data_IF_396757234518
#
_entry.id   IF_396757234518
#
_cell.length_a   1.000
_cell.length_b   1.000
_cell.length_c   1.000
_cell.angle_alpha   90.00
_cell.angle_beta   90.00
_cell.angle_gamma   90.00
#
_symmetry.space_group_name_H-M   'P 1'
#
loop_
_entity.id
_entity.type
_entity.pdbx_description
1 polymer ?
#
# COMPACT_ATOMS: atom_id res chain seq x y z
N UNK A 1 -14.61 -15.04 -9.33
CA UNK A 1 -12.83 -15.89 -9.80
C UNK A 1 -12.74 -17.15 -9.90
N UNK A 2 -13.71 -18.19 -9.44
CA UNK A 2 -13.27 -19.60 -8.60
C UNK A 2 -13.38 -19.92 -10.27
N UNK A 3 -14.17 -19.45 -10.82
CA UNK A 3 -14.20 -20.65 -12.36
C UNK A 3 -12.52 -20.24 -13.42
N UNK A 4 -12.45 -19.37 -13.35
CA UNK A 4 -11.19 -18.97 -13.82
C UNK A 4 -9.81 -19.74 -13.21
N UNK A 5 -10.04 -19.48 -11.76
CA UNK A 5 -8.91 -19.54 -10.69
C UNK A 5 -8.82 -21.76 -11.08
N UNK A 6 -9.87 -22.41 -11.35
CA UNK A 6 -10.14 -23.45 -11.29
C UNK A 6 -9.80 -24.01 -12.51
N UNK A 7 -9.85 -23.25 -13.63
CA UNK A 7 -9.21 -23.14 -15.23
C UNK A 7 -7.77 -23.08 -14.91
N UNK A 8 -7.38 -22.47 -14.45
CA UNK A 8 -5.63 -21.70 -14.29
C UNK A 8 -5.23 -22.93 -13.76
N UNK A 9 -5.59 -23.27 -12.47
CA UNK A 9 -5.37 -24.05 -11.50
C UNK A 9 -5.12 -25.90 -12.20
N UNK A 10 -6.34 -26.93 -13.53
CA UNK A 10 -6.44 -27.56 -13.98
C UNK A 10 -5.52 -27.47 -15.18
N UNK A 11 -4.93 -26.51 -15.94
CA UNK A 11 -4.10 -26.23 -16.49
C UNK A 11 -2.50 -26.12 -16.37
N UNK A 12 -2.31 -25.16 -14.90
CA UNK A 12 -1.50 -25.44 -14.37
C UNK A 12 -0.95 -27.02 -13.72
N UNK A 13 -1.88 -28.11 -13.55
CA UNK A 13 -1.61 -29.45 -12.69
C UNK A 13 -1.25 -30.38 -14.63
N UNK A 14 -1.79 -30.02 -15.82
CA UNK A 14 -1.51 -30.95 -16.26
C UNK A 14 -0.10 -30.25 -17.23
N UNK A 15 0.17 -28.80 -17.45
CA UNK A 15 1.54 -27.93 -17.93
C UNK A 15 2.91 -28.72 -16.83
N UNK A 16 2.89 -28.85 -15.56
CA UNK A 16 3.57 -29.46 -14.60
C UNK A 16 3.60 -31.41 -14.60
N UNK A 17 2.47 -31.61 -15.04
CA UNK A 17 2.22 -32.67 -14.47
C UNK A 17 2.76 -33.47 -13.30
N UNK A 18 2.58 -32.67 -12.19
CA UNK A 18 2.37 -32.71 -11.09
C UNK A 18 1.98 -32.02 -10.11
N UNK A 19 1.50 -32.72 -9.19
CA UNK A 19 0.47 -31.53 -7.93
C UNK A 19 1.82 -31.47 -6.87
N UNK A 20 3.01 -30.72 -6.41
CA UNK A 20 3.36 -30.99 -4.72
C UNK A 20 2.98 -30.51 -4.02
N UNK A 21 3.25 -30.46 -2.67
CA UNK A 21 3.01 -30.42 -1.25
C UNK A 21 2.83 -28.39 -1.17
N UNK A 22 3.89 -28.26 -1.94
CA UNK A 22 3.96 -26.77 -1.77
C UNK A 22 3.05 -25.23 -3.22
N UNK A 23 2.31 -26.61 -4.08
CA UNK A 23 1.86 -25.99 -4.64
C UNK A 23 0.10 -25.65 -3.98
N UNK A 24 -0.02 -26.91 -2.85
CA UNK A 24 -1.33 -26.50 -1.66
C UNK A 24 -1.08 -25.99 -0.25
N UNK A 25 0.19 -25.34 -0.60
CA UNK A 25 1.11 -25.06 0.50
C UNK A 25 0.09 -23.73 1.43
N UNK A 26 -0.14 -23.98 3.05
CA UNK A 26 -0.56 -22.77 3.51
C UNK A 26 -0.07 -21.52 3.38
N UNK A 27 1.35 -21.87 3.23
CA UNK A 27 2.30 -19.91 2.56
C UNK A 27 1.60 -19.32 1.48
N UNK A 28 1.60 -20.68 0.07
CA UNK A 28 1.31 -20.37 -0.88
C UNK A 28 -0.17 -19.44 -1.00
N UNK A 29 -0.69 -19.97 -0.18
CA UNK A 29 -2.45 -20.08 -0.09
C UNK A 29 -2.38 -18.62 0.60
N UNK A 30 -1.80 -18.46 1.68
CA UNK A 30 -1.88 -16.80 2.36
C UNK A 30 -1.31 -15.80 1.46
N UNK A 31 -0.01 -15.75 0.86
CA UNK A 31 0.24 -14.99 -0.05
C UNK A 31 -0.92 -14.71 -1.45
N UNK A 32 -1.93 -15.61 -1.67
CA UNK A 32 -2.71 -15.84 -2.75
C UNK A 32 -3.77 -14.65 -2.46
N UNK A 33 -4.04 -15.42 -0.65
CA UNK A 33 -5.55 -14.62 0.19
C UNK A 33 -5.13 -13.14 0.22
N UNK A 34 -3.43 -12.91 0.43
CA UNK A 34 -3.24 -11.32 0.97
C UNK A 34 -2.98 -10.71 -0.22
N UNK A 35 -3.12 -11.18 -1.40
CA UNK A 35 -2.91 -10.17 -2.87
C UNK A 35 -4.39 -10.19 -3.04
N UNK A 36 -5.43 -11.22 -2.94
CA UNK A 36 -6.86 -10.77 -3.26
C UNK A 36 -7.20 -9.86 -1.95
N UNK A 37 -6.98 -9.82 -0.77
CA UNK A 37 -7.56 -8.49 -0.01
C UNK A 37 -6.75 -7.21 -0.23
N UNK A 38 -5.51 -7.14 -0.83
CA UNK A 38 -4.96 -5.72 -0.89
C UNK A 38 -5.67 -5.22 -2.51
N UNK A 39 -5.85 -6.05 -3.47
CA UNK A 39 -6.96 -5.81 -4.78
C UNK A 39 -8.40 -5.15 -4.17
N UNK A 40 -8.93 -6.23 -3.52
CA UNK A 40 -10.44 -5.89 -2.73
C UNK A 40 -11.14 -7.43 -3.32
N UNK A 41 -11.82 -7.68 -2.31
CA UNK A 41 -12.55 -9.24 -2.73
C UNK A 41 -14.13 -8.91 -2.86
N UNK A 42 -14.25 -6.99 -2.82
CA UNK A 42 -15.61 -6.63 -2.89
C UNK A 42 -15.55 -6.86 -5.06
N UNK A 43 -14.70 -6.67 -5.68
CA UNK A 43 -14.63 -6.47 -7.37
C UNK A 43 -14.21 -7.83 -8.00
N UNK A 44 -14.81 -8.15 -9.14
CA UNK A 44 -14.14 -9.13 -10.12
C UNK A 44 -12.96 -8.72 -10.44
N UNK A 45 -12.29 -8.13 -10.45
CA UNK A 45 -10.90 -7.56 -10.93
C UNK A 45 -9.85 -7.44 -9.78
N UNK A 46 -10.56 -7.13 -8.54
CA UNK A 46 -9.71 -7.11 -7.28
C UNK A 46 -8.54 -8.05 -7.57
N UNK A 47 -8.95 -9.44 -7.70
CA UNK A 47 -8.10 -10.71 -7.24
C UNK A 47 -6.87 -10.29 -8.28
N UNK A 48 -7.09 -9.93 -9.54
CA UNK A 48 -6.29 -9.61 -10.37
C UNK A 48 -5.10 -8.13 -10.34
N UNK A 49 -5.75 -6.94 -9.89
CA UNK A 49 -4.97 -6.34 -9.72
C UNK A 49 -4.51 -6.24 -8.19
N UNK A 50 -4.71 -7.33 -7.29
CA UNK A 50 -4.49 -7.67 -6.07
C UNK A 50 -3.09 -8.24 -6.32
N UNK A 51 -2.82 -8.95 -7.59
CA UNK A 51 -1.52 -10.50 -7.72
C UNK A 51 -0.94 -9.16 -8.48
N UNK A 52 -1.15 -8.29 -9.32
CA UNK A 52 -0.10 -7.20 -9.97
C UNK A 52 0.58 -6.54 -9.58
N UNK A 53 -0.33 -5.99 -7.67
CA UNK A 53 0.24 -5.26 -7.21
C UNK A 53 1.28 -5.76 -6.05
N UNK A 54 0.69 -6.80 -5.60
CA UNK A 54 1.23 -7.96 -4.74
C UNK A 54 2.69 -8.58 -5.28
N UNK A 55 2.69 -8.81 -6.32
CA UNK A 55 3.71 -9.39 -7.03
C UNK A 55 4.90 -8.33 -7.54
N UNK A 56 4.50 -7.47 -7.95
CA UNK A 56 4.73 -5.76 -8.40
C UNK A 56 5.65 -5.71 -6.78
N UNK A 57 5.03 -5.48 -5.99
CA UNK A 57 5.42 -4.52 -4.89
C UNK A 57 6.84 -6.30 -3.90
N UNK A 58 6.53 -7.61 -3.73
CA UNK A 58 7.25 -8.67 -3.56
C UNK A 58 8.79 -8.02 -4.28
N UNK A 59 8.34 -8.55 -5.39
CA UNK A 59 9.90 -7.88 -6.55
C UNK A 59 10.58 -7.09 -5.96
N UNK A 60 9.90 -5.49 -6.38
CA UNK A 60 10.52 -4.51 -6.05
C UNK A 60 11.31 -4.14 -4.70
N UNK A 61 10.81 -4.62 -4.13
CA UNK A 61 10.57 -4.47 -2.47
C UNK A 61 12.32 -5.24 -2.38
N UNK A 62 12.09 -6.77 -2.72
CA UNK A 62 13.05 -7.51 -2.45
C UNK A 62 14.10 -6.79 -2.94
N UNK A 63 14.67 -6.60 -4.03
CA UNK A 63 15.50 -5.89 -4.94
C UNK A 63 16.16 -4.41 -4.10
N UNK A 64 15.26 -3.58 -3.39
CA UNK A 64 15.50 -2.58 -2.54
C UNK A 64 16.27 -2.64 -0.91
N UNK A 65 15.39 -3.54 -0.37
CA UNK A 65 14.97 -3.77 1.01
C UNK A 65 15.30 -5.37 1.36
N UNK A 66 16.30 -5.83 2.42
CA UNK A 66 15.93 -6.89 2.81
C UNK A 66 14.67 -7.01 4.43
N UNK A 67 14.17 -6.09 4.56
CA UNK A 67 12.91 -6.12 4.72
C UNK A 67 11.47 -5.80 4.20
N UNK A 68 11.56 -6.27 3.21
CA UNK A 68 10.07 -6.41 2.08
C UNK A 68 9.31 -7.20 2.27
N UNK A 69 9.25 -8.77 3.41
CA UNK A 69 8.14 -8.90 3.93
C UNK A 69 7.32 -7.96 5.01
N UNK A 70 8.13 -6.97 5.75
CA UNK A 70 7.78 -6.11 6.86
C UNK A 70 6.83 -5.17 5.92
N UNK A 71 7.52 -4.82 5.30
CA UNK A 71 6.50 -3.60 4.27
C UNK A 71 5.39 -4.11 3.66
N UNK A 72 5.21 -5.31 2.90
CA UNK A 72 4.69 -5.81 2.30
C UNK A 72 3.08 -6.61 3.45
N UNK A 73 3.95 -6.78 4.38
CA UNK A 73 2.55 -6.96 5.49
C UNK A 73 2.13 -5.49 6.15
N UNK A 74 2.84 -4.55 6.37
CA UNK A 74 2.20 -3.10 6.98
C UNK A 74 1.04 -2.59 5.85
N UNK A 75 1.86 -2.83 4.28
CA UNK A 75 0.94 -2.27 3.24
C UNK A 75 0.28 -2.66 3.03
N UNK A 76 -0.70 -4.48 3.15
CA UNK A 76 -1.76 -5.17 3.61
C UNK A 76 -2.36 -4.48 4.69
N UNK A 77 -1.72 -3.97 6.20
CA UNK A 77 -2.11 -3.66 7.43
C UNK A 77 -3.05 -2.87 6.67
N UNK A 78 -2.37 -1.45 6.06
CA UNK A 78 -3.13 -0.41 5.62
C UNK A 78 -3.67 -0.57 4.84
N UNK A 79 -4.04 -1.50 3.70
CA UNK A 79 -5.10 -1.52 3.30
C UNK A 79 -6.51 -1.95 4.04
N UNK A 80 -6.37 -2.92 5.10
CA UNK A 80 -7.51 -3.78 5.72
C UNK A 80 -8.01 -2.73 6.49
N UNK A 81 -7.67 -2.10 7.07
CA UNK A 81 -7.73 -0.62 8.04
C UNK A 81 -8.18 0.11 7.50
N UNK A 82 -7.68 1.23 6.08
CA UNK A 82 -8.32 2.06 5.72
C UNK A 82 -8.97 2.13 4.15
N UNK A 83 -8.66 0.81 3.44
CA UNK A 83 -9.60 0.75 2.49
C UNK A 83 -10.26 -0.93 2.94
N UNK A 84 -11.60 -0.89 3.44
CA UNK A 84 -12.24 -2.49 3.30
C UNK A 84 -12.62 -2.55 1.70
N UNK A 85 -12.76 -2.44 1.21
CA UNK A 85 -12.74 -2.45 -0.49
C UNK A 85 -11.37 -2.91 -1.23
N UNK A 86 -10.48 -2.97 -0.53
CA UNK A 86 -9.01 -2.62 -1.46
C UNK A 86 -8.80 -2.11 -2.22
N UNK A 87 -7.67 -1.82 -2.84
CA UNK A 87 -7.33 -1.06 -3.81
C UNK A 87 -8.18 -0.67 -5.15
N UNK A 88 -9.12 -1.45 -5.09
CA UNK A 88 -10.61 -1.86 -6.58
C UNK A 88 -11.29 -0.68 -6.08
N UNK A 89 -11.89 -0.58 -4.65
CA UNK A 89 -12.80 0.37 -4.23
C UNK A 89 -12.39 1.22 -4.25
N UNK A 90 -10.79 2.03 -4.16
CA UNK A 90 -10.29 3.52 -4.07
C UNK A 90 -10.42 3.72 -5.68
N UNK A 91 -10.37 3.07 -6.51
CA UNK A 91 -10.23 3.14 -7.98
C UNK A 91 -11.80 3.58 -8.46
N UNK A 92 -12.79 3.12 -7.83
CA UNK A 92 -14.26 2.92 -8.23
C UNK A 92 -14.53 4.37 -7.69
N UNK A 93 -13.62 4.77 -6.24
CA UNK A 93 -14.47 6.13 -5.86
C UNK A 93 -14.02 7.52 -6.48
N UNK A 94 -12.80 7.00 -7.00
CA UNK A 94 -12.09 8.05 -7.88
C UNK A 94 -12.60 8.09 -9.41
N UNK A 95 -12.98 7.03 -9.81
CA UNK A 95 -14.15 7.19 -11.43
C UNK A 95 -15.10 7.66 -11.01
N UNK A 96 -15.79 7.60 -10.12
CA UNK A 96 -17.41 8.07 -9.59
C UNK A 96 -17.17 9.42 -9.09
N UNK A 97 -16.27 10.18 -8.96
CA UNK A 97 -15.72 11.32 -8.63
C UNK A 97 -15.37 12.37 -10.04
N UNK A 98 -14.73 11.82 -10.93
CA UNK A 98 -14.13 11.78 -12.39
C UNK A 98 -15.46 12.00 -13.15
N UNK A 99 -16.37 11.11 -13.09
CA UNK A 99 -17.74 11.16 -14.06
C UNK A 99 -18.32 12.36 -13.06
N UNK A 100 -18.71 12.71 -12.10
CA UNK A 100 -19.58 14.29 -12.19
C UNK A 100 -18.50 15.17 -11.89
N UNK A 101 -17.47 15.40 -12.83
CA UNK A 101 -16.61 16.46 -12.74
C UNK A 101 -16.08 17.13 -11.29
N UNK A 102 -16.40 16.71 -10.15
CA UNK A 102 -15.92 17.08 -8.86
C UNK A 102 -14.42 16.67 -8.75
N UNK A 103 -13.67 15.83 -9.11
CA UNK A 103 -12.05 15.59 -8.85
C UNK A 103 -11.33 16.85 -8.74
N UNK A 104 -11.48 17.68 -9.57
CA UNK A 104 -10.41 19.26 -9.27
C UNK A 104 -10.81 19.93 -8.09
N UNK A 105 -11.95 19.70 -7.26
CA UNK A 105 -12.26 20.33 -6.07
C UNK A 105 -11.33 19.60 -5.31
N UNK A 106 -11.83 18.60 -5.47
CA UNK A 106 -11.24 17.10 -3.74
C UNK A 106 -9.34 17.13 -4.06
N UNK A 107 -8.84 16.89 -5.41
CA UNK A 107 -7.31 16.68 -5.47
C UNK A 107 -6.72 17.92 -4.85
N UNK A 108 -6.71 18.86 -4.51
CA UNK A 108 -5.92 19.94 -3.62
C UNK A 108 -6.07 19.59 -2.16
N UNK A 109 -7.07 19.17 -1.61
CA UNK A 109 -7.12 18.67 -0.27
C UNK A 109 -6.88 17.26 -0.42
N UNK A 110 -6.96 16.28 -1.54
CA UNK A 110 -6.23 14.84 -1.55
C UNK A 110 -4.92 14.93 -1.36
N UNK A 111 -4.18 15.52 -2.29
CA UNK A 111 -2.70 15.68 -2.75
C UNK A 111 -2.49 16.18 -1.53
N UNK A 112 -2.73 17.12 -0.63
CA UNK A 112 -2.53 18.00 0.28
C UNK A 112 -2.14 16.63 1.51
N UNK A 113 -3.15 15.95 2.01
CA UNK A 113 -3.33 14.48 2.91
C UNK A 113 -2.55 13.51 2.34
N UNK A 114 -2.30 13.00 1.18
CA UNK A 114 -1.40 12.45 0.34
C UNK A 114 0.57 12.67 0.76
N UNK A 115 0.41 13.85 0.46
CA UNK A 115 1.75 14.36 0.59
C UNK A 115 2.66 14.37 2.28
N UNK A 116 1.67 14.99 3.21
CA UNK A 116 1.63 14.49 4.58
C UNK A 116 2.22 12.98 4.99
N UNK A 117 1.06 12.51 4.42
CA UNK A 117 1.57 10.76 4.40
C UNK A 117 2.76 10.79 3.64
N UNK A 118 3.14 11.12 2.86
CA UNK A 118 4.55 10.56 2.34
C UNK A 118 5.49 10.98 3.05
N UNK A 119 5.14 12.34 3.71
CA UNK A 119 6.57 12.51 4.68
C UNK A 119 6.60 12.01 5.72
N UNK A 120 5.73 11.35 6.27
CA UNK A 120 5.48 10.51 7.63
C UNK A 120 6.63 8.94 7.13
N UNK A 121 5.91 8.63 6.18
CA UNK A 121 6.10 7.30 5.33
C UNK A 121 8.21 7.56 4.87
N UNK A 122 7.66 7.72 4.65
CA UNK A 122 9.67 8.78 4.29
C UNK A 122 10.30 8.48 5.08
N UNK A 123 9.54 8.91 6.57
CA UNK A 123 10.69 9.08 7.94
C UNK A 123 10.32 7.37 8.78
N UNK A 124 9.51 7.06 8.22
CA UNK A 124 9.31 5.85 8.92
C UNK A 124 9.98 4.40 7.92
N UNK A 125 10.66 4.60 6.83
CA UNK A 125 11.46 3.55 6.01
C UNK A 125 12.86 4.08 6.53
N UNK A 126 13.08 5.22 6.90
CA UNK A 126 14.32 5.57 7.24
C UNK A 126 14.62 5.34 8.71
N UNK A 127 13.61 5.08 9.29
CA UNK A 127 13.87 4.54 10.90
C UNK A 127 14.16 2.82 10.61
N UNK A 128 13.15 2.24 9.48
CA UNK A 128 12.85 0.70 9.79
C UNK A 128 14.39 0.20 8.82
N UNK A 129 14.90 0.97 7.89
CA UNK A 129 15.91 0.41 7.14
C UNK A 129 17.41 0.84 8.06
N UNK A 130 17.06 1.84 9.01
CA UNK A 130 18.07 2.06 9.99
C UNK A 130 18.29 0.26 10.55
N UNK A 131 16.94 0.46 11.39
CA UNK A 131 16.92 -0.57 12.68
C UNK A 131 17.38 -2.06 12.11
N UNK A 132 16.93 -2.17 10.49
CA UNK A 132 17.21 -3.51 9.92
C UNK A 132 18.95 -3.74 10.12
N UNK A 133 19.17 -2.75 8.81
CA UNK A 133 20.81 -2.47 9.50
C UNK A 133 21.71 -2.65 10.70
N UNK A 134 21.32 -1.74 11.62
CA UNK A 134 21.71 -2.32 12.88
C UNK A 134 21.14 -3.41 13.54
N UNK A 135 20.33 -4.15 12.96
CA UNK A 135 20.30 -5.28 13.74
C UNK A 135 20.89 -6.76 13.20
N UNK A 136 20.47 -6.56 11.99
CA UNK A 136 21.05 -7.70 11.30
C UNK A 136 22.98 -7.36 10.23
N UNK A 137 22.64 -6.05 10.07
CA UNK A 137 24.24 -6.03 9.45
C UNK A 137 25.16 -5.19 10.13
N UNK A 138 25.39 -5.33 11.41
CA UNK A 138 26.15 -5.24 12.51
C UNK A 138 27.29 -5.66 12.73
N UNK A 139 27.51 -7.35 11.72
CA UNK A 139 29.01 -7.18 11.36
C UNK A 139 29.75 -6.41 10.37
N UNK A 140 28.88 -6.13 9.51
CA UNK A 140 29.11 -5.87 8.01
C UNK A 140 29.69 -3.85 8.10
N UNK A 141 29.89 -3.75 9.13
CA UNK A 141 29.59 -1.81 9.50
C UNK A 141 28.47 -0.91 9.84
N UNK A 142 28.86 -0.20 10.02
CA UNK A 142 27.94 1.24 10.53
C UNK A 142 27.32 1.56 10.00
N UNK A 143 27.88 1.73 8.59
CA UNK A 143 27.31 2.58 7.43
C UNK A 143 26.71 2.40 6.34
N UNK A 144 25.67 2.98 6.07
CA UNK A 144 24.96 2.57 4.88
C UNK A 144 24.58 3.50 3.81
N UNK A 145 24.04 2.82 2.86
CA UNK A 145 23.50 3.75 1.70
C UNK A 145 22.54 4.17 1.52
N UNK A 146 22.12 4.98 2.29
CA UNK A 146 20.79 5.29 1.94
C UNK A 146 20.34 7.13 1.11
N UNK A 147 19.05 6.82 0.34
CA UNK A 147 18.88 7.84 -0.17
C UNK A 147 20.02 8.29 -1.38
N UNK A 148 20.79 7.96 -1.88
CA UNK A 148 22.37 8.10 -2.72
C UNK A 148 23.42 8.96 -1.12
N UNK A 149 23.39 8.93 -0.08
CA UNK A 149 24.41 9.29 0.72
C UNK A 149 24.57 8.02 1.85
N UNK A 150 25.86 7.94 2.08
CA UNK A 150 26.52 7.78 3.07
C UNK A 150 25.90 8.02 4.64
N UNK A 151 25.08 6.77 5.18
CA UNK A 151 24.59 7.48 6.87
C UNK A 151 25.35 6.33 7.88
N UNK A 152 25.99 6.88 9.01
CA UNK A 152 26.12 6.54 10.01
C UNK A 152 24.98 6.02 10.78
N UNK A 153 24.57 4.73 11.01
CA UNK A 153 23.47 4.43 11.96
C UNK A 153 23.67 4.06 13.59
N UNK A 154 24.85 4.42 13.56
CA UNK A 154 25.71 4.37 14.96
C UNK A 154 25.69 6.06 15.42
N UNK A 155 25.62 6.68 14.74
CA UNK A 155 25.21 8.29 15.18
C UNK A 155 23.68 8.38 15.58
N UNK A 156 23.47 9.11 16.67
CA UNK A 156 22.03 9.82 16.95
C UNK A 156 21.29 10.89 15.65
N UNK A 157 22.10 11.40 14.86
CA UNK A 157 21.73 12.61 13.72
C UNK A 157 20.50 12.10 13.00
N UNK A 158 21.07 10.91 12.13
CA UNK A 158 20.10 10.41 11.47
C UNK A 158 18.93 9.73 12.07
N UNK A 159 18.75 9.35 12.98
CA UNK A 159 18.04 8.88 13.77
C UNK A 159 16.93 9.95 14.10
N UNK A 160 17.22 10.97 14.75
CA UNK A 160 16.59 12.51 15.08
C UNK A 160 16.10 13.23 13.59
N UNK A 161 16.83 12.79 12.13
CA UNK A 161 16.23 13.26 11.17
C UNK A 161 14.93 12.06 10.91
N UNK A 162 15.02 10.81 10.96
CA UNK A 162 13.77 10.42 10.97
C UNK A 162 12.80 10.31 11.77
N UNK A 163 12.79 10.58 12.97
CA UNK A 163 11.69 10.65 13.94
C UNK A 163 11.02 11.95 13.46
N UNK A 164 12.18 13.34 13.25
CA UNK A 164 11.41 14.62 12.73
C UNK A 164 10.89 14.66 11.94
N UNK A 165 11.21 14.12 10.42
CA UNK A 165 10.21 13.31 9.72
C UNK A 165 9.02 12.79 9.65
N UNK A 166 8.83 11.46 10.50
CA UNK A 166 7.63 11.19 10.84
C UNK A 166 6.47 12.26 12.22
N UNK A 167 7.27 12.74 12.30
CA UNK A 167 6.54 14.08 13.21
C UNK A 167 5.85 15.39 12.75
N UNK A 168 6.69 15.96 11.93
CA UNK A 168 6.25 16.68 10.58
C UNK A 168 5.05 15.63 9.69
N UNK A 169 5.08 14.76 9.35
CA UNK A 169 4.25 14.04 8.38
C UNK A 169 3.37 14.02 9.32
N UNK A 170 3.28 13.31 10.61
CA UNK A 170 2.09 12.79 11.28
C UNK A 170 0.96 14.29 11.61
N UNK A 171 1.99 15.45 12.24
CA UNK A 171 1.41 16.94 12.55
C UNK A 171 0.41 17.38 10.90
N UNK A 172 1.46 17.27 9.94
CA UNK A 172 0.69 17.84 8.86
C UNK A 172 -0.09 17.08 8.27
N UNK A 173 -0.46 15.49 8.56
CA UNK A 173 -1.71 14.66 8.19
C UNK A 173 -2.46 15.00 9.54
N UNK A 174 -2.49 15.15 10.47
CA UNK A 174 -3.22 15.63 11.42
C UNK A 174 -4.25 17.12 11.03
N UNK A 175 -3.40 17.50 10.83
CA UNK A 175 -4.01 19.00 9.96
C UNK A 175 -4.82 19.19 8.83
N UNK A 176 -4.06 18.23 7.68
CA UNK A 176 -4.67 18.21 7.03
C UNK A 176 -6.06 17.15 6.32
N UNK A 177 -5.95 16.03 7.13
CA UNK A 177 -7.29 15.41 7.77
C UNK A 177 -8.65 15.55 7.47
N UNK A 178 -8.63 16.68 8.27
CA UNK A 178 -10.16 17.62 8.77
C UNK A 178 -10.37 18.66 7.45
N UNK A 179 -9.58 18.81 6.53
CA UNK A 179 -10.13 19.63 5.95
C UNK A 179 -10.47 18.84 4.27
N UNK A 180 -9.79 17.63 4.52
CA UNK A 180 -9.95 16.44 3.61
C UNK A 180 -11.52 16.18 3.94
N UNK A 181 -11.53 15.94 5.15
CA UNK A 181 -13.03 14.80 5.42
C UNK A 181 -14.08 16.03 4.94
N UNK A 182 -14.15 17.22 5.07
CA UNK A 182 -15.19 18.37 5.08
C UNK A 182 -15.82 18.04 4.05
N UNK A 183 -14.57 18.64 2.63
CA UNK A 183 -14.57 18.91 1.65
C UNK A 183 -14.99 17.09 0.82
N UNK A 184 -14.41 16.49 1.48
CA UNK A 184 -15.38 15.49 0.77
C UNK A 184 -16.51 15.01 1.06
N UNK A 185 -17.22 15.13 2.38
CA UNK A 185 -18.28 14.99 2.59
C UNK A 185 -19.42 15.76 1.99
N UNK A 186 -19.14 16.99 1.70
CA UNK A 186 -19.84 17.62 0.77
C UNK A 186 -19.93 17.63 -0.48
N UNK A 187 -18.87 16.94 -1.26
CA UNK A 187 -18.53 16.45 -2.53
C UNK A 187 -19.62 14.48 -2.50
N UNK A 188 -19.34 14.25 -1.78
CA UNK A 188 -20.10 13.17 -1.73
C UNK A 188 -21.78 13.19 -1.33
N UNK A 189 -22.07 14.34 -0.34
CA UNK A 189 -23.48 14.81 -0.80
C UNK A 189 -24.18 15.25 -1.61
N UNK A 190 -23.41 16.43 -2.36
CA UNK A 190 -23.63 16.97 -4.38
C UNK A 190 -24.14 15.76 -4.79
N UNK A 191 -23.05 14.79 -4.94
CA UNK A 191 -23.64 14.25 -5.71
C UNK A 191 -24.74 12.51 -5.73
N UNK A 192 -25.00 12.54 -4.31
CA UNK A 192 -26.14 11.77 -3.97
C UNK A 192 -27.32 12.55 -3.87
N UNK A 193 -27.19 13.70 -3.99
CA UNK A 193 -29.06 14.86 -4.13
C UNK A 193 -28.49 14.53 -6.00
N UNK A 194 -27.20 14.91 -6.60
CA UNK A 194 -28.20 14.94 -8.54
C UNK A 194 -28.32 12.99 -8.53
N UNK A 195 -27.90 12.42 -7.74
CA UNK A 195 -28.51 11.30 -8.24
C UNK A 195 -29.89 10.99 -7.72
N UNK A 196 -30.02 11.38 -7.04
CA UNK A 196 -31.91 11.59 -6.50
C UNK A 196 -32.36 12.29 -7.42
N UNK A 197 -32.02 13.86 -8.09
CA UNK A 197 -32.80 14.62 -8.78
C UNK A 197 -32.94 14.23 -9.94
N UNK A 198 -31.90 12.61 -10.27
CA UNK A 198 -32.35 12.34 -11.70
C UNK A 198 -32.99 11.47 -11.44
N UNK A 199 -33.75 10.49 -10.58
CA UNK A 199 -34.41 9.49 -10.29
C UNK A 199 -35.86 9.72 -10.71
#
# INVERSE_FOLDING_TARGET
SGFFAGISGGLGAINFEIVTAENVSAIRSGAILLFTFIGGVGFFFGPILGAIIGVFLTVMLSDFTKAWQLYLGVFFILIVMYAPFGVSGIIMLNVRLAKFGKFRRVLPSMSAVVGAALVGLLGAIMAIEMLYHYTLEAANGTVMPLFGTTVDTATAGPWIVALVLIAIGGAAFWQTRKRFTQVWGEVNTEIEEMIRRAA
#
